data_IF_761188934994
#
_entry.id   IF_761188934994
#
_cell.length_a   1.000
_cell.length_b   1.000
_cell.length_c   1.000
_cell.angle_alpha   90.00
_cell.angle_beta   90.00
_cell.angle_gamma   90.00
#
_symmetry.space_group_name_H-M   'P 1'
#
loop_
_entity.id
_entity.type
_entity.pdbx_description
1 polymer ?
#
# COMPACT_ATOMS: atom_id res chain seq x y z
N UNK A 1 -4.40 18.10 -4.60
CA UNK A 1 -3.83 16.82 -5.14
C UNK A 1 -4.71 16.23 -6.20
N UNK A 2 -4.16 15.58 -7.48
CA UNK A 2 -4.32 15.50 -8.72
C UNK A 2 -4.24 13.76 -9.08
N UNK A 3 -3.64 13.27 -8.74
CA UNK A 3 -3.76 12.16 -9.40
C UNK A 3 -3.44 11.12 -8.03
N UNK A 4 -3.92 9.64 -8.01
CA UNK A 4 -3.96 7.98 -7.40
C UNK A 4 -3.59 7.28 -8.02
N UNK A 5 -2.17 6.51 -8.22
CA UNK A 5 -2.15 5.16 -8.94
C UNK A 5 -1.33 4.30 -7.54
N UNK A 6 -2.70 3.14 -7.55
CA UNK A 6 -2.01 1.88 -6.71
C UNK A 6 -0.60 1.26 -7.44
N UNK A 7 0.28 0.65 -6.25
CA UNK A 7 0.89 -0.13 -6.72
C UNK A 7 0.70 -1.66 -6.16
N UNK A 8 0.17 -1.88 -5.19
CA UNK A 8 -0.45 -2.40 -4.68
C UNK A 8 -2.03 -2.73 -4.60
N UNK A 9 -2.37 -4.15 -3.79
CA UNK A 9 -3.79 -3.94 -3.16
C UNK A 9 -3.55 -4.26 -1.31
N UNK A 10 -2.42 -4.04 -0.88
CA UNK A 10 -2.12 -3.58 0.20
C UNK A 10 -1.96 -2.01 1.30
N UNK A 11 -2.54 -1.31 0.52
CA UNK A 11 -2.22 0.42 0.49
C UNK A 11 -1.31 1.14 0.42
N UNK A 12 -0.81 0.53 -0.47
CA UNK A 12 0.60 1.22 -1.67
C UNK A 12 0.57 1.96 -2.28
N UNK A 13 0.39 3.25 -2.31
CA UNK A 13 -0.03 4.07 -3.78
C UNK A 13 0.96 5.21 -4.05
N UNK A 14 1.37 6.16 -5.23
CA UNK A 14 1.36 7.23 -5.45
C UNK A 14 0.45 8.05 -5.38
N UNK A 15 0.64 9.40 -4.69
CA UNK A 15 0.61 10.42 -4.74
C UNK A 15 1.11 11.80 -5.52
N UNK A 16 0.37 12.21 -6.56
CA UNK A 16 0.89 13.05 -7.21
C UNK A 16 0.04 14.70 -6.73
N UNK A 17 0.82 14.90 -6.33
CA UNK A 17 -0.03 16.92 -5.51
C UNK A 17 0.26 17.42 -6.31
N UNK A 18 -0.61 18.53 -6.44
CA UNK A 18 -0.22 20.14 -7.00
C UNK A 18 -1.46 20.74 -5.84
N UNK A 19 -0.89 22.34 -5.67
CA UNK A 19 -1.00 23.21 -4.83
C UNK A 19 -0.45 24.41 -5.12
N UNK A 20 -0.85 25.60 -4.95
CA UNK A 20 -0.38 26.95 -5.20
C UNK A 20 0.37 27.01 -3.80
N UNK A 21 1.65 27.30 -3.80
CA UNK A 21 1.99 28.13 -2.50
C UNK A 21 1.60 29.90 -2.27
N UNK A 22 1.95 30.46 -1.30
CA UNK A 22 2.00 31.54 -0.92
C UNK A 22 2.28 32.69 -1.81
N UNK A 23 2.99 32.27 -2.46
CA UNK A 23 3.41 33.34 -3.68
C UNK A 23 2.76 32.81 -4.70
N UNK A 24 1.76 32.10 -5.57
CA UNK A 24 0.79 31.38 -6.29
C UNK A 24 1.78 30.53 -7.67
N UNK A 25 3.17 30.10 -6.71
CA UNK A 25 3.96 29.41 -7.87
C UNK A 25 3.54 28.02 -8.01
N UNK A 26 3.05 27.50 -8.96
CA UNK A 26 2.58 25.74 -8.79
C UNK A 26 3.51 25.06 -8.11
N UNK A 27 3.07 24.14 -7.12
CA UNK A 27 3.97 23.57 -6.88
C UNK A 27 3.61 21.84 -6.95
N UNK A 28 4.59 20.77 -7.61
CA UNK A 28 3.84 19.84 -8.37
C UNK A 28 4.98 18.65 -7.61
N UNK A 29 4.28 17.73 -6.49
CA UNK A 29 5.29 16.73 -5.94
C UNK A 29 4.54 14.92 -6.07
N UNK A 30 5.60 14.58 -6.40
CA UNK A 30 5.59 13.27 -6.02
C UNK A 30 5.85 12.39 -5.10
N UNK A 31 4.64 11.79 -4.52
CA UNK A 31 5.13 11.16 -3.37
C UNK A 31 4.56 9.64 -3.62
N UNK A 32 5.57 8.40 -2.69
CA UNK A 32 4.77 7.33 -2.02
C UNK A 32 4.15 7.15 -0.84
N UNK A 33 2.52 6.85 -0.91
CA UNK A 33 2.08 6.62 0.55
C UNK A 33 1.76 5.55 0.98
N UNK A 34 1.65 4.87 2.27
CA UNK A 34 1.03 3.94 2.94
C UNK A 34 0.19 4.26 4.07
N UNK A 35 -1.00 3.44 3.71
CA UNK A 35 -2.06 3.26 4.38
C UNK A 35 -1.67 2.68 4.90
N UNK A 36 -0.97 1.50 5.21
CA UNK A 36 -0.96 -0.07 5.90
C UNK A 36 -0.97 0.25 7.52
N UNK A 37 -0.43 1.13 8.19
CA UNK A 37 -1.17 1.25 9.41
C UNK A 37 -1.63 2.37 9.45
N UNK A 38 -2.44 3.26 8.74
CA UNK A 38 -3.34 3.89 9.01
C UNK A 38 -4.13 3.77 9.39
N UNK A 39 -5.39 4.32 10.77
CA UNK A 39 -6.91 4.18 11.60
C UNK A 39 -7.65 4.19 10.13
N UNK A 40 -8.01 2.76 9.90
CA UNK A 40 -9.37 2.95 9.31
C UNK A 40 -10.59 3.57 9.51
N UNK A 41 -10.97 4.64 8.90
CA UNK A 41 -11.94 5.55 9.48
C UNK A 41 -13.09 5.03 8.39
N UNK A 42 -13.44 4.44 7.72
CA UNK A 42 -14.54 4.08 6.76
C UNK A 42 -15.53 3.95 7.57
N UNK A 43 -15.75 3.65 8.63
CA UNK A 43 -17.06 3.72 9.69
C UNK A 43 -16.86 4.46 10.71
N UNK A 44 -16.33 5.45 10.81
CA UNK A 44 -16.16 6.45 11.86
C UNK A 44 -17.07 7.94 11.11
N UNK A 45 -18.21 8.18 11.85
CA UNK A 45 -19.07 9.47 11.82
C UNK A 45 -18.34 10.74 11.94
N UNK A 46 -17.11 10.20 12.76
CA UNK A 46 -15.82 12.05 12.86
C UNK A 46 -15.27 11.70 13.12
N UNK A 47 -13.58 11.87 12.92
CA UNK A 47 -12.59 11.91 13.67
C UNK A 47 -12.25 13.25 14.60
N UNK A 48 -13.72 14.05 14.63
CA UNK A 48 -13.10 14.90 16.06
C UNK A 48 -12.40 14.47 17.50
N UNK A 49 -11.85 14.46 18.27
CA UNK A 49 -11.39 14.13 19.33
C UNK A 49 -11.10 12.65 19.33
N UNK A 50 -10.61 12.18 18.48
CA UNK A 50 -10.33 10.74 18.25
C UNK A 50 -8.70 10.88 18.01
N UNK A 51 -7.77 9.77 18.76
CA UNK A 51 -6.74 9.14 18.48
C UNK A 51 -6.27 8.34 17.33
N UNK A 52 -5.76 9.20 15.96
CA UNK A 52 -6.13 8.47 14.75
C UNK A 52 -4.22 8.79 14.23
N UNK A 53 -3.90 6.83 13.44
CA UNK A 53 -2.51 7.09 12.93
C UNK A 53 -3.22 7.41 11.51
N UNK A 54 -1.78 8.28 11.14
CA UNK A 54 -2.47 8.69 9.63
C UNK A 54 -1.31 8.13 8.58
N UNK A 55 -2.14 7.79 7.66
CA UNK A 55 -1.00 7.61 6.56
C UNK A 55 0.25 7.89 6.57
N UNK A 56 1.23 7.54 5.76
CA UNK A 56 2.76 7.69 6.15
C UNK A 56 2.83 8.07 4.33
N UNK A 57 3.82 8.67 4.56
CA UNK A 57 4.20 9.50 3.18
C UNK A 57 5.73 10.15 2.92
N UNK A 58 6.36 9.50 1.71
CA UNK A 58 7.91 10.02 1.40
C UNK A 58 7.46 10.91 -0.13
N UNK A 59 8.55 12.01 0.35
CA UNK A 59 8.44 12.26 -0.92
C UNK A 59 9.66 11.65 -1.72
N UNK A 60 9.27 11.62 -3.10
CA UNK A 60 9.93 10.78 -3.93
C UNK A 60 10.85 11.85 -5.32
N UNK A 61 9.97 13.13 -5.53
CA UNK A 61 9.99 13.97 -6.46
C UNK A 61 9.37 15.47 -5.62
N UNK A 62 10.39 16.11 -6.14
CA UNK A 62 9.95 17.45 -6.25
C UNK A 62 10.08 17.84 -7.51
N UNK A 63 8.83 18.14 -8.18
CA UNK A 63 8.88 18.79 -10.30
C UNK A 63 10.00 20.30 -9.81
N UNK A 64 9.61 20.74 -9.06
CA UNK A 64 10.01 22.08 -9.32
C UNK A 64 11.92 22.07 -9.35
N UNK A 65 12.02 21.01 -8.76
CA UNK A 65 13.76 21.23 -8.78
C UNK A 65 14.55 20.59 -10.51
N UNK A 66 13.48 20.13 -10.71
CA UNK A 66 13.57 19.74 -12.23
C UNK A 66 14.37 20.51 -13.54
N UNK A 67 14.02 22.34 -13.10
CA UNK A 67 14.02 23.02 -13.91
C UNK A 67 13.44 23.20 -15.11
N UNK A 68 12.22 23.02 -15.53
CA UNK A 68 11.16 23.35 -16.30
C UNK A 68 9.90 24.27 -16.00
N UNK A 69 9.73 24.73 -16.80
CA UNK A 69 8.47 25.47 -16.73
C UNK A 69 7.84 24.42 -16.58
N UNK A 70 7.20 24.17 -15.68
CA UNK A 70 6.14 23.28 -15.05
C UNK A 70 5.00 23.81 -14.62
N UNK A 71 3.80 23.29 -15.87
CA UNK A 71 2.28 23.65 -15.66
C UNK A 71 1.63 22.44 -15.08
N UNK A 72 0.99 22.04 -14.29
CA UNK A 72 -0.18 21.25 -14.17
C UNK A 72 0.13 19.81 -14.03
N UNK A 73 0.61 19.13 -13.50
CA UNK A 73 0.92 17.82 -13.44
C UNK A 73 -0.32 17.34 -13.43
N UNK A 74 -0.92 16.39 -14.39
CA UNK A 74 -2.35 15.89 -13.85
C UNK A 74 -2.39 14.06 -13.50
N UNK A 75 -1.65 13.66 -14.29
CA UNK A 75 -2.14 12.36 -14.20
C UNK A 75 -0.44 11.49 -14.49
N UNK A 76 -0.72 10.09 -14.02
CA UNK A 76 0.45 9.12 -13.95
C UNK A 76 -0.18 8.05 -14.84
N UNK A 77 0.84 7.02 -15.26
CA UNK A 77 0.64 5.73 -15.74
C UNK A 77 2.00 5.22 -16.06
N UNK A 78 1.63 3.43 -14.72
CA UNK A 78 2.76 2.43 -14.80
C UNK A 78 3.16 2.35 -16.23
N UNK A 79 4.38 2.37 -16.71
CA UNK A 79 4.40 1.75 -18.23
C UNK A 79 5.15 -0.03 -17.90
N UNK A 80 5.84 -0.35 -18.90
CA UNK A 80 6.51 -1.78 -18.76
C UNK A 80 7.45 -1.45 -17.58
N UNK A 81 7.71 -3.26 -16.88
CA UNK A 81 9.49 -3.12 -16.58
C UNK A 81 10.27 -2.93 -17.72
N UNK A 82 11.59 -2.40 -16.68
CA UNK A 82 12.65 -1.58 -17.92
C UNK A 82 13.43 -2.87 -17.53
N UNK A 83 14.59 -2.91 -18.32
CA UNK A 83 16.08 -4.21 -18.21
C UNK A 83 16.48 -3.73 -17.23
N UNK A 84 16.36 -3.08 -16.45
CA UNK A 84 16.92 -3.00 -15.07
C UNK A 84 16.48 -3.55 -13.97
N UNK A 85 15.04 -3.94 -13.92
CA UNK A 85 14.31 -4.37 -13.54
C UNK A 85 13.64 -3.10 -12.59
N UNK A 86 13.80 -2.15 -12.65
CA UNK A 86 12.65 -0.50 -12.04
C UNK A 86 11.53 -0.82 -13.00
N UNK A 87 10.56 -0.41 -12.38
CA UNK A 87 9.01 -0.10 -12.62
C UNK A 87 9.02 1.47 -13.74
N UNK A 88 8.81 1.61 -14.80
CA UNK A 88 8.77 3.30 -15.36
C UNK A 88 7.19 3.45 -14.77
N UNK A 89 7.90 5.17 -14.83
CA UNK A 89 6.57 5.66 -14.57
C UNK A 89 6.23 6.87 -15.63
N UNK A 90 5.10 7.32 -16.45
CA UNK A 90 4.84 8.43 -17.61
C UNK A 90 4.02 9.32 -16.41
N UNK A 91 4.73 10.43 -16.28
CA UNK A 91 3.93 11.87 -15.95
C UNK A 91 3.42 12.94 -16.87
N UNK A 92 2.21 13.16 -17.32
CA UNK A 92 1.69 13.80 -18.07
C UNK A 92 1.34 15.57 -17.22
N UNK A 93 1.69 16.36 -17.91
CA UNK A 93 0.84 17.89 -17.63
C UNK A 93 0.17 18.17 -18.24
N UNK A 94 -0.74 18.72 -18.46
CA UNK A 94 -2.09 19.46 -19.13
C UNK A 94 -1.42 20.93 -19.25
N UNK A 95 -1.95 21.66 -20.26
CA UNK A 95 -1.70 23.39 -20.73
C UNK A 95 -3.12 23.78 -20.43
N UNK A 96 -4.40 23.35 -19.74
CA UNK A 96 -5.24 23.91 -18.96
C UNK A 96 -6.08 23.95 -20.84
N UNK A 97 -5.70 24.00 -21.59
CA UNK A 97 -5.83 24.16 -23.08
C UNK A 97 -6.03 25.25 -23.70
N UNK A 98 -4.71 26.26 -23.17
CA UNK A 98 -4.29 27.45 -23.41
C UNK A 98 -3.15 27.55 -24.04
N UNK A 99 -2.99 27.83 -25.46
CA UNK A 99 -1.99 28.11 -26.30
C UNK A 99 -0.52 29.07 -25.84
N UNK A 100 -0.87 29.93 -25.02
CA UNK A 100 -0.27 30.81 -23.98
C UNK A 100 0.60 29.98 -22.79
N UNK A 101 0.12 29.42 -21.84
CA UNK A 101 0.98 28.05 -21.45
C UNK A 101 2.34 26.97 -21.75
N UNK A 102 2.85 26.59 -21.38
CA UNK A 102 3.81 25.58 -21.54
C UNK A 102 2.87 24.73 -22.53
N UNK A 103 3.24 23.92 -23.64
CA UNK A 103 2.41 23.09 -23.82
C UNK A 103 2.53 21.82 -22.88
N UNK A 104 1.52 20.55 -23.31
CA UNK A 104 1.05 19.63 -22.35
C UNK A 104 2.82 18.96 -22.68
N UNK A 105 3.34 18.54 -21.16
CA UNK A 105 4.64 17.76 -21.63
C UNK A 105 4.53 16.00 -21.22
N UNK A 106 5.37 15.35 -21.42
CA UNK A 106 5.36 13.86 -21.01
C UNK A 106 6.49 13.67 -20.72
N UNK A 107 6.77 13.19 -19.13
CA UNK A 107 8.43 13.01 -18.54
C UNK A 107 7.87 11.37 -18.21
N UNK A 108 9.30 10.87 -17.99
CA UNK A 108 9.17 9.27 -18.23
C UNK A 108 10.29 8.94 -17.23
N UNK A 109 10.11 8.21 -16.24
CA UNK A 109 10.79 7.91 -14.92
C UNK A 109 11.22 6.34 -15.02
N UNK A 110 12.32 6.20 -14.31
CA UNK A 110 12.57 4.94 -13.64
C UNK A 110 12.25 4.94 -11.97
N UNK A 111 10.85 4.20 -11.78
CA UNK A 111 10.98 4.43 -10.19
C UNK A 111 12.30 3.09 -9.51
N UNK A 112 12.66 3.89 -8.61
CA UNK A 112 13.41 3.01 -7.93
C UNK A 112 12.98 3.53 -6.33
N UNK A 113 11.81 2.85 -6.09
CA UNK A 113 11.03 2.30 -4.77
C UNK A 113 11.28 0.76 -4.07
N UNK A 114 11.62 0.20 -3.45
CA UNK A 114 11.18 -0.36 -3.01
C UNK A 114 9.79 -0.95 -3.07
N UNK A 115 9.79 -2.50 -3.79
CA UNK A 115 8.57 -3.07 -3.67
C UNK A 115 8.09 -2.99 -2.59
N UNK A 116 6.55 -2.64 -2.22
CA UNK A 116 5.97 -2.41 -0.73
C UNK A 116 6.73 -3.48 -0.49
N UNK A 117 7.32 -3.22 0.83
CA UNK A 117 7.65 -4.94 1.88
C UNK A 117 6.75 -5.49 2.29
N UNK A 118 6.18 -6.16 1.38
CA UNK A 118 4.67 -6.83 2.17
C UNK A 118 5.47 -7.98 2.42
N UNK A 119 5.66 -8.11 4.36
CA UNK A 119 6.14 -9.39 4.82
C UNK A 119 5.00 -10.42 4.61
N UNK A 120 5.42 -10.80 3.17
CA UNK A 120 4.64 -12.45 3.06
C UNK A 120 5.83 -13.44 3.18
N UNK A 121 5.61 -13.64 4.63
CA UNK A 121 6.24 -14.76 5.62
C UNK A 121 4.80 -16.09 4.96
N UNK A 122 5.89 -17.34 4.57
CA UNK A 122 5.33 -18.32 4.52
C UNK A 122 5.62 -19.11 5.83
N UNK A 123 4.81 -19.57 6.14
CA UNK A 123 4.64 -19.80 7.81
C UNK A 123 4.52 -21.61 7.43
N UNK A 124 5.39 -22.64 8.06
CA UNK A 124 5.13 -23.90 8.34
C UNK A 124 5.10 -24.19 9.63
N UNK A 125 4.18 -25.18 9.79
CA UNK A 125 4.14 -25.65 11.27
C UNK A 125 4.93 -27.05 10.61
N UNK A 126 4.53 -28.18 11.42
CA UNK A 126 5.00 -29.37 11.40
C UNK A 126 3.77 -30.32 11.44
N UNK A 127 4.39 -31.55 12.16
CA UNK A 127 3.36 -32.86 12.33
C UNK A 127 2.79 -33.22 13.65
N UNK A 128 3.16 -32.06 14.32
CA UNK A 128 3.16 -31.92 15.50
C UNK A 128 1.64 -30.61 16.35
N UNK A 129 1.32 -30.57 17.14
CA UNK A 129 0.49 -29.61 18.38
C UNK A 129 1.93 -28.30 18.09
N UNK A 130 1.48 -27.49 17.07
CA UNK A 130 2.61 -26.16 17.51
C UNK A 130 1.67 -25.15 17.75
N UNK A 131 2.36 -23.56 18.19
CA UNK A 131 1.69 -22.76 18.44
C UNK A 131 2.56 -21.20 17.58
N UNK A 132 1.93 -21.04 16.68
CA UNK A 132 2.33 -20.20 15.77
C UNK A 132 1.62 -18.40 16.20
N UNK A 133 2.77 -17.88 16.67
CA UNK A 133 2.44 -16.50 16.92
C UNK A 133 3.08 -15.71 15.17
N UNK A 134 1.73 -14.74 14.67
CA UNK A 134 2.12 -14.45 13.64
C UNK A 134 2.07 -12.27 13.90
N UNK A 135 3.33 -12.13 12.72
CA UNK A 135 3.94 -10.55 12.68
C UNK A 135 3.56 -9.92 11.80
N UNK A 136 3.06 -8.57 10.75
CA UNK A 136 3.18 -8.09 9.71
C UNK A 136 1.37 -8.46 9.13
N UNK A 137 1.98 -8.23 8.01
CA UNK A 137 0.28 -8.62 7.05
C UNK A 137 0.87 -9.39 5.99
N UNK A 138 -0.16 -10.31 5.32
CA UNK A 138 -0.44 -10.66 3.82
C UNK A 138 0.37 -12.09 4.07
N UNK A 139 0.60 -12.75 5.48
CA UNK A 139 1.36 -13.98 5.85
C UNK A 139 0.61 -15.08 4.98
N UNK A 140 1.28 -16.32 4.83
CA UNK A 140 0.41 -17.47 4.74
C UNK A 140 0.96 -18.62 5.23
N UNK A 141 -0.35 -19.24 5.68
CA UNK A 141 0.52 -20.14 6.99
C UNK A 141 0.07 -21.41 6.95
N UNK A 142 0.60 -22.41 6.91
CA UNK A 142 0.16 -24.06 6.73
C UNK A 142 0.45 -24.69 8.35
N UNK A 143 -0.31 -24.50 9.12
CA UNK A 143 0.48 -25.27 10.55
C UNK A 143 0.15 -26.88 10.52
N UNK A 144 -0.68 -27.64 9.03
CA UNK A 144 -0.32 -28.81 9.65
C UNK A 144 -1.02 -29.83 9.82
N UNK A 145 -0.39 -30.91 10.82
CA UNK A 145 -1.07 -31.84 11.54
C UNK A 145 -0.72 -31.61 12.99
N UNK A 146 -2.05 -32.07 13.98
CA UNK A 146 -1.70 -31.73 15.02
C UNK A 146 -2.79 -30.71 15.70
N UNK A 147 -2.76 -30.49 17.20
CA UNK A 147 -3.87 -29.69 17.99
C UNK A 147 -2.91 -28.41 17.48
N UNK A 148 -3.43 -27.50 16.45
CA UNK A 148 -2.19 -26.14 16.61
C UNK A 148 -3.05 -24.45 17.64
N UNK A 149 -2.52 -23.76 17.82
CA UNK A 149 -2.55 -22.77 18.19
C UNK A 149 -1.71 -21.81 17.04
N UNK A 150 -3.10 -20.96 16.44
CA UNK A 150 -2.28 -19.99 15.48
C UNK A 150 -2.91 -18.35 15.61
N UNK A 151 -2.10 -17.94 16.41
CA UNK A 151 -2.52 -16.24 17.06
C UNK A 151 -1.63 -15.11 16.03
N UNK A 152 -3.00 -15.07 15.63
CA UNK A 152 -2.95 -13.51 14.10
C UNK A 152 -3.20 -12.40 14.92
N UNK A 153 -3.54 -12.34 16.42
CA UNK A 153 -3.86 -11.05 16.63
C UNK A 153 -3.12 -10.01 16.88
N UNK A 154 -2.20 -9.69 16.60
CA UNK A 154 -1.06 -9.15 16.68
C UNK A 154 -0.25 -8.87 15.10
N UNK A 155 -1.32 -8.98 14.14
CA UNK A 155 -0.59 -9.10 12.74
C UNK A 155 -1.92 -8.15 11.84
N UNK A 156 -0.92 -7.05 11.30
CA UNK A 156 -1.34 -6.45 10.58
C UNK A 156 -2.30 -6.41 9.65
N UNK A 157 -2.86 -8.07 9.58
CA UNK A 157 -3.99 -8.40 8.58
C UNK A 157 -3.70 -8.89 7.06
N UNK A 158 -4.93 -9.37 6.24
CA UNK A 158 -4.79 -10.09 4.98
C UNK A 158 -3.96 -11.37 5.34
N UNK A 159 -3.55 -11.76 6.56
CA UNK A 159 -3.31 -13.66 6.45
C UNK A 159 -4.29 -14.04 6.15
N UNK A 160 -3.42 -15.54 5.65
CA UNK A 160 -4.23 -16.17 4.85
C UNK A 160 -3.84 -17.77 5.78
N UNK A 161 -4.90 -18.40 6.71
CA UNK A 161 -4.76 -19.52 7.50
C UNK A 161 -4.87 -20.46 7.49
N UNK A 162 -4.29 -21.46 7.04
CA UNK A 162 -4.50 -23.30 6.93
C UNK A 162 -3.93 -24.09 7.88
N UNK A 163 -5.05 -24.38 9.07
CA UNK A 163 -4.64 -24.81 10.27
C UNK A 163 -4.37 -26.41 9.87
N UNK A 164 -4.92 -27.07 8.55
CA UNK A 164 -4.68 -28.19 8.67
C UNK A 164 -5.35 -29.11 9.91
N UNK A 165 -5.07 -30.57 9.72
CA UNK A 165 -5.57 -31.52 10.35
C UNK A 165 -5.48 -31.78 11.93
N UNK A 166 -6.34 -31.44 12.43
CA UNK A 166 -6.57 -32.02 14.06
C UNK A 166 -7.79 -30.78 14.36
N UNK A 167 -7.36 -30.90 15.74
CA UNK A 167 -8.46 -29.81 16.99
C UNK A 167 -7.45 -28.38 16.92
N UNK A 168 -8.01 -27.56 15.97
CA UNK A 168 -7.36 -26.38 16.05
C UNK A 168 -7.67 -25.02 16.58
N UNK A 169 -6.69 -24.26 17.08
CA UNK A 169 -7.37 -22.93 17.57
C UNK A 169 -6.79 -21.71 16.91
N UNK A 170 -7.70 -20.66 16.07
CA UNK A 170 -6.89 -19.73 15.00
C UNK A 170 -7.66 -18.64 15.91
N UNK A 171 -6.80 -17.65 16.08
CA UNK A 171 -7.43 -15.78 16.76
C UNK A 171 -7.12 -15.52 15.63
N UNK A 172 -8.14 -14.52 14.77
CA UNK A 172 -8.10 -13.70 13.58
C UNK A 172 -7.73 -12.78 13.84
N UNK A 173 -6.39 -11.43 13.25
CA UNK A 173 -6.38 -10.27 13.41
C UNK A 173 -7.45 -9.59 12.42
N UNK A 174 -7.32 -8.35 12.12
CA UNK A 174 -8.09 -7.42 11.24
C UNK A 174 -8.10 -7.93 9.54
N UNK A 175 -9.06 -8.47 9.18
CA UNK A 175 -8.98 -8.44 7.11
C UNK A 175 -8.09 -10.13 7.29
N UNK A 176 -7.90 -10.99 8.05
CA UNK A 176 -7.38 -12.20 7.77
C UNK A 176 -8.46 -12.97 7.46
N UNK A 177 -8.03 -14.28 6.55
CA UNK A 177 -8.90 -15.06 6.10
C UNK A 177 -8.60 -16.53 6.62
N UNK A 178 -8.93 -17.32 7.18
CA UNK A 178 -8.92 -18.30 7.37
C UNK A 178 -9.14 -19.47 5.94
N UNK A 179 -8.77 -20.03 5.55
CA UNK A 179 -8.94 -21.19 4.10
C UNK A 179 -9.77 -22.71 4.59
N UNK A 180 -10.35 -22.77 5.53
CA UNK A 180 -11.03 -23.92 6.04
C UNK A 180 -12.21 -23.15 6.96
N UNK A 181 -13.15 -23.46 6.15
CA UNK A 181 -14.63 -23.72 7.93
C UNK A 181 -14.33 -23.87 8.50
N UNK A 182 -13.92 -22.71 9.92
CA UNK A 182 -14.23 -22.59 11.20
C UNK A 182 -15.39 -23.76 11.63
N UNK A 183 -14.59 -25.09 12.26
CA UNK A 183 -16.16 -26.07 12.94
C UNK A 183 -16.48 -25.36 14.11
N UNK A 184 -17.86 -24.54 13.93
CA UNK A 184 -18.50 -23.90 14.52
C UNK A 184 -18.60 -25.04 16.03
N UNK A 185 -17.73 -24.68 17.01
CA UNK A 185 -17.94 -24.96 18.66
C UNK A 185 -19.25 -25.07 19.26
N UNK A 186 -20.36 -26.00 19.61
CA UNK A 186 -21.30 -25.80 19.97
C UNK A 186 -21.34 -25.09 21.39
#
# INVERSE_FOLDING_TARGET
MAELLALDNAGTFLALERYFDDTGLNQNKLYLVSAQNATDVSNLPSLKGRDIVVAEKQLLVDFNDIGTNLDDFEGLALGPVLPDGRQSLIVVSDNDFDPATPATQLFAFALDIAPASETKEQIFGTLEADALELTGSNNLVFAGEGNDIIDASLADGNNRIYAGNGDDTVILGTSDAPLEPLRDWP
#
